data_IF_143160704838
#
_entry.id   IF_143160704838
#
_cell.length_a   1.000
_cell.length_b   1.000
_cell.length_c   1.000
_cell.angle_alpha   90.00
_cell.angle_beta   90.00
_cell.angle_gamma   90.00
#
_symmetry.space_group_name_H-M   'P 1'
#
loop_
_entity.id
_entity.type
_entity.pdbx_description
1 polymer ?
#
# COMPACT_ATOMS: atom_id res chain seq x y z
N UNK A 1 22.29 -19.27 -1.85
CA UNK A 1 23.05 -19.65 -0.07
C UNK A 1 22.11 -20.04 0.81
N UNK A 2 22.79 -21.18 1.33
CA UNK A 2 21.18 -20.79 2.76
C UNK A 2 21.26 -20.06 3.81
N UNK A 3 20.50 -19.71 4.83
CA UNK A 3 19.81 -18.54 5.29
C UNK A 3 21.24 -18.33 6.13
N UNK A 4 21.72 -17.46 6.50
CA UNK A 4 22.96 -17.25 7.65
C UNK A 4 24.78 -17.48 6.77
N UNK A 5 24.44 -17.85 5.91
CA UNK A 5 26.21 -17.64 5.01
C UNK A 5 26.05 -16.52 5.23
N UNK A 6 27.39 -15.75 5.55
CA UNK A 6 28.58 -14.85 5.22
C UNK A 6 28.84 -14.87 4.07
N UNK A 7 28.79 -13.25 2.93
CA UNK A 7 28.76 -12.77 2.31
C UNK A 7 30.35 -12.80 2.17
N UNK A 8 30.92 -14.05 1.12
CA UNK A 8 32.21 -13.64 0.64
C UNK A 8 33.20 -12.29 0.43
N UNK A 9 34.19 -12.64 0.81
CA UNK A 9 35.06 -11.32 0.92
C UNK A 9 35.20 -10.74 -0.69
N UNK A 10 35.35 -11.52 -1.64
CA UNK A 10 35.93 -11.43 -3.24
C UNK A 10 34.29 -11.03 -3.80
N UNK A 11 33.29 -11.29 -3.03
CA UNK A 11 32.02 -11.16 -3.43
C UNK A 11 31.80 -9.13 -3.09
N UNK A 12 32.16 -8.91 -1.85
CA UNK A 12 32.08 -7.85 -0.87
C UNK A 12 32.83 -6.73 -1.84
N UNK A 13 34.40 -7.10 -2.46
CA UNK A 13 34.74 -6.28 -3.08
C UNK A 13 34.15 -5.96 -4.53
N UNK A 14 33.77 -7.16 -5.59
CA UNK A 14 33.29 -6.96 -6.64
C UNK A 14 31.83 -6.01 -6.75
N UNK A 15 31.62 -6.21 -5.30
CA UNK A 15 30.07 -5.49 -4.97
C UNK A 15 30.30 -4.25 -4.96
N UNK A 16 31.55 -3.60 -4.21
CA UNK A 16 31.97 -2.30 -3.90
C UNK A 16 32.25 -1.56 -5.38
N UNK A 17 32.63 -2.44 -6.23
CA UNK A 17 33.12 -1.93 -7.57
C UNK A 17 32.04 -1.11 -8.14
N UNK A 18 30.89 -2.38 -8.04
CA UNK A 18 29.96 -2.37 -9.02
C UNK A 18 28.78 -1.00 -8.26
N UNK A 19 28.92 -0.96 -6.95
CA UNK A 19 28.22 -0.10 -6.36
C UNK A 19 28.93 1.78 -6.43
N UNK A 20 30.35 1.84 -6.77
CA UNK A 20 30.78 2.81 -6.71
C UNK A 20 30.58 2.93 -5.52
N UNK A 21 32.14 4.48 -5.32
CA UNK A 21 32.45 5.12 -4.09
C UNK A 21 31.38 5.29 -3.27
N UNK A 22 31.33 5.19 -1.69
CA UNK A 22 30.43 6.14 -0.86
C UNK A 22 29.19 4.99 -1.30
N UNK A 23 28.71 4.08 -1.75
CA UNK A 23 27.21 3.30 -2.01
C UNK A 23 26.90 2.01 -1.10
N UNK A 24 28.69 1.42 -0.78
CA UNK A 24 27.81 0.44 -0.02
C UNK A 24 28.08 0.41 1.21
N UNK A 25 27.32 -0.21 1.74
CA UNK A 25 27.37 -0.55 3.40
C UNK A 25 27.60 -1.83 4.14
N UNK A 26 28.68 -2.07 4.76
CA UNK A 26 28.95 -3.48 4.92
C UNK A 26 29.08 -3.43 7.05
N UNK A 27 29.40 -2.64 7.50
CA UNK A 27 29.59 -2.35 8.72
C UNK A 27 27.64 -3.45 9.37
N UNK A 28 27.66 -4.10 10.54
CA UNK A 28 26.31 -4.35 10.92
C UNK A 28 25.90 -2.97 11.61
N UNK A 29 26.20 -1.80 12.31
CA UNK A 29 25.35 -0.87 13.03
C UNK A 29 24.82 0.18 11.92
N UNK A 30 25.51 0.28 10.25
CA UNK A 30 25.34 0.97 9.41
C UNK A 30 24.05 -0.17 8.70
N UNK A 31 24.11 -1.20 8.80
CA UNK A 31 23.18 -1.85 7.67
C UNK A 31 21.84 -2.49 8.76
N UNK A 32 21.73 -2.25 9.74
CA UNK A 32 20.48 -2.29 10.88
C UNK A 32 19.27 -1.63 10.33
N UNK A 33 19.36 -0.03 9.70
CA UNK A 33 18.23 0.51 9.70
C UNK A 33 17.66 0.25 8.42
N UNK A 34 18.71 -0.78 7.60
CA UNK A 34 18.00 -1.35 6.36
C UNK A 34 16.97 -3.02 6.61
N UNK A 35 17.13 -3.22 7.77
CA UNK A 35 16.55 -4.75 8.14
C UNK A 35 15.61 -4.94 8.24
N UNK A 36 14.77 -3.71 8.96
CA UNK A 36 13.48 -3.33 8.94
C UNK A 36 12.37 -2.64 8.16
N UNK A 37 11.26 -2.97 7.95
CA UNK A 37 9.96 -1.96 7.71
C UNK A 37 9.18 -1.47 8.51
N UNK A 38 7.49 -0.65 8.40
CA UNK A 38 6.39 -0.59 9.41
C UNK A 38 5.74 -1.44 9.69
N UNK A 39 6.19 -3.33 9.27
CA UNK A 39 5.68 -4.45 9.95
C UNK A 39 6.53 -4.71 11.43
N UNK A 40 7.51 -4.14 11.64
CA UNK A 40 8.50 -4.05 12.81
C UNK A 40 9.07 -5.49 12.64
N UNK A 41 8.82 -6.45 11.48
CA UNK A 41 9.74 -7.60 11.35
C UNK A 41 11.20 -7.18 11.01
N UNK A 42 12.80 -7.21 12.00
CA UNK A 42 13.38 -7.42 11.67
C UNK A 42 14.64 -8.60 10.80
N UNK A 43 15.28 -8.15 10.25
CA UNK A 43 16.33 -9.54 9.86
C UNK A 43 17.74 -8.85 9.82
N UNK A 44 18.56 -8.57 10.12
CA UNK A 44 20.08 -8.06 9.39
C UNK A 44 20.07 -7.74 8.09
N UNK A 45 20.35 -7.42 7.21
CA UNK A 45 20.77 -6.58 6.01
C UNK A 45 22.60 -7.89 6.16
N UNK A 46 23.27 -8.58 5.73
CA UNK A 46 24.68 -8.49 5.45
C UNK A 46 25.24 -7.38 4.30
N UNK A 47 24.60 -6.61 3.56
CA UNK A 47 25.40 -5.19 2.70
C UNK A 47 24.04 -4.82 2.69
N UNK A 48 24.43 -3.17 1.91
CA UNK A 48 23.35 -2.60 2.18
C UNK A 48 23.90 -1.85 0.46
N UNK A 49 23.41 -1.23 -0.68
CA UNK A 49 24.04 -0.75 -1.53
C UNK A 49 22.97 0.47 -1.80
N UNK A 50 23.43 1.58 -1.80
CA UNK A 50 22.39 2.51 -2.69
C UNK A 50 22.87 2.47 -3.92
N UNK A 51 21.61 2.36 -4.59
CA UNK A 51 21.89 2.71 -6.13
C UNK A 51 21.55 3.93 -6.73
N UNK A 52 22.43 4.71 -7.52
CA UNK A 52 22.20 6.35 -8.22
C UNK A 52 21.75 6.27 -9.48
N UNK A 53 21.44 4.96 -9.57
CA UNK A 53 21.19 4.67 -11.41
C UNK A 53 21.33 3.46 -12.13
N UNK A 54 20.10 3.12 -12.95
CA UNK A 54 19.90 1.85 -13.89
C UNK A 54 21.26 1.07 -13.98
N UNK A 55 22.21 1.27 -14.68
CA UNK A 55 23.20 0.53 -14.82
C UNK A 55 24.30 0.05 -13.43
N UNK A 56 23.72 0.48 -12.35
CA UNK A 56 24.47 -0.03 -10.80
C UNK A 56 23.10 -1.14 -10.50
N UNK A 57 21.61 -0.99 -10.46
CA UNK A 57 20.88 -1.68 -10.26
C UNK A 57 20.81 -3.23 -11.36
N UNK A 58 21.04 -2.69 -12.81
CA UNK A 58 21.89 -4.18 -13.39
C UNK A 58 23.33 -4.91 -13.26
N UNK A 59 23.82 -3.78 -12.62
CA UNK A 59 25.15 -4.92 -12.13
C UNK A 59 25.30 -5.55 -10.64
N UNK A 60 23.87 -4.96 -9.92
CA UNK A 60 24.00 -5.49 -8.44
C UNK A 60 23.40 -6.72 -8.64
N UNK A 61 22.19 -6.81 -9.55
CA UNK A 61 21.26 -7.85 -9.97
C UNK A 61 22.03 -9.10 -10.73
N UNK A 62 22.97 -8.85 -11.18
CA UNK A 62 23.92 -9.13 -12.05
C UNK A 62 24.80 -10.54 -11.21
N UNK A 63 25.64 -9.64 -10.42
CA UNK A 63 26.44 -10.17 -9.34
C UNK A 63 25.66 -10.95 -8.36
N UNK A 64 24.30 -10.50 -8.13
CA UNK A 64 23.39 -11.30 -6.95
C UNK A 64 23.38 -12.76 -7.88
N UNK A 65 22.87 -12.64 -9.36
CA UNK A 65 22.32 -13.96 -9.57
C UNK A 65 23.83 -14.82 -9.76
N UNK A 66 24.76 -14.69 -10.34
CA UNK A 66 25.96 -15.40 -10.61
C UNK A 66 26.20 -15.92 -9.15
N UNK A 67 26.24 -15.31 -7.98
CA UNK A 67 26.56 -16.00 -6.97
C UNK A 67 25.68 -16.51 -6.26
N UNK A 68 24.16 -16.22 -6.34
CA UNK A 68 22.89 -16.86 -5.69
C UNK A 68 22.56 -16.11 -4.84
N UNK A 69 23.27 -14.60 -4.92
CA UNK A 69 22.96 -14.20 -3.45
C UNK A 69 21.70 -13.51 -3.16
N UNK A 70 20.69 -13.34 -2.23
CA UNK A 70 19.16 -13.11 -2.29
C UNK A 70 19.58 -11.71 -2.13
N UNK A 71 18.53 -10.86 -2.74
CA UNK A 71 18.39 -9.50 -2.66
C UNK A 71 17.00 -9.05 -2.60
N UNK A 72 16.51 -7.65 -2.04
CA UNK A 72 15.90 -7.26 -1.42
C UNK A 72 16.07 -5.80 -1.53
N UNK A 73 14.95 -5.75 -2.78
CA UNK A 73 14.68 -4.18 -3.00
C UNK A 73 14.50 -3.26 -2.04
N UNK A 74 14.55 -2.25 -2.18
CA UNK A 74 13.78 -1.34 -0.81
C UNK A 74 14.04 0.33 -1.26
N UNK A 75 12.85 1.12 -1.13
CA UNK A 75 12.38 2.40 -0.64
C UNK A 75 12.90 2.89 0.23
N UNK A 76 11.99 3.20 1.30
CA UNK A 76 11.97 4.16 2.43
C UNK A 76 11.72 3.47 3.70
N UNK A 77 11.11 2.29 3.29
CA UNK A 77 10.98 1.14 3.94
C UNK A 77 9.44 1.47 4.91
N UNK A 78 8.49 1.95 4.04
CA UNK A 78 7.45 2.57 4.50
C UNK A 78 5.63 1.32 4.76
N UNK A 79 6.35 0.59 3.94
CA UNK A 79 4.98 -0.85 3.99
C UNK A 79 5.35 -1.93 5.52
N UNK A 80 4.20 -2.17 5.52
CA UNK A 80 3.52 -2.82 6.83
C UNK A 80 3.60 -4.31 6.71
N UNK A 81 4.28 -5.33 5.90
CA UNK A 81 3.50 -6.44 5.53
C UNK A 81 4.65 -6.76 5.55
N UNK A 82 6.07 -6.39 6.08
CA UNK A 82 7.51 -6.89 5.79
C UNK A 82 8.24 -6.69 4.48
N UNK A 83 7.50 -6.31 3.62
CA UNK A 83 8.22 -6.64 2.14
C UNK A 83 9.39 -5.99 1.93
N UNK A 84 10.19 -5.37 2.55
CA UNK A 84 11.46 -4.85 2.42
C UNK A 84 12.80 -5.63 3.70
N UNK A 85 12.12 -6.12 4.41
CA UNK A 85 12.74 -7.30 5.32
C UNK A 85 13.48 -8.16 4.53
N UNK A 86 14.57 -8.46 4.75
CA UNK A 86 15.79 -9.43 4.01
C UNK A 86 15.58 -10.51 4.81
N UNK A 87 14.66 -11.13 4.44
CA UNK A 87 14.49 -12.74 5.19
C UNK A 87 15.47 -13.58 5.05
N UNK A 88 16.09 -13.54 4.19
CA UNK A 88 17.21 -14.50 4.10
C UNK A 88 18.70 -13.63 4.06
N UNK A 89 18.29 -12.49 4.65
CA UNK A 89 19.84 -12.16 4.68
C UNK A 89 20.17 -11.87 3.35
N UNK A 90 21.56 -11.23 2.85
CA UNK A 90 21.93 -11.29 1.62
C UNK A 90 22.44 -9.34 1.36
N UNK A 91 22.01 -8.80 0.35
CA UNK A 91 21.62 -7.63 0.15
C UNK A 91 20.71 -7.07 -0.11
N UNK A 92 20.61 -5.76 0.51
CA UNK A 92 19.32 -5.26 0.63
C UNK A 92 19.75 -3.72 -0.81
N UNK A 93 19.06 -3.80 -1.92
CA UNK A 93 19.33 -2.63 -2.51
C UNK A 93 18.52 -1.52 -2.48
N UNK A 94 18.99 -0.11 -1.97
CA UNK A 94 18.11 1.05 -1.73
C UNK A 94 18.19 2.00 -3.04
N UNK A 95 17.40 2.08 -3.53
CA UNK A 95 16.93 3.20 -4.43
C UNK A 95 16.70 4.50 -3.94
N UNK A 96 16.51 4.68 -3.01
CA UNK A 96 16.45 5.92 -2.34
C UNK A 96 16.92 6.98 -3.34
N UNK A 97 18.39 6.79 -3.89
CA UNK A 97 18.91 7.95 -3.92
C UNK A 97 18.86 7.83 -5.41
N UNK A 98 17.74 7.03 -6.30
CA UNK A 98 17.30 7.25 -7.73
C UNK A 98 15.86 7.86 -7.50
N UNK A 99 16.33 9.48 -7.22
CA UNK A 99 15.23 10.23 -6.55
C UNK A 99 14.96 11.26 -8.16
N UNK A 100 15.38 11.32 -9.07
CA UNK A 100 14.98 12.40 -10.12
C UNK A 100 13.68 12.06 -10.56
N UNK A 101 13.59 13.42 -10.99
CA UNK A 101 12.04 13.28 -12.24
C UNK A 101 12.88 13.55 -13.53
N UNK A 102 12.79 12.71 -14.30
CA UNK A 102 13.86 12.82 -16.03
C UNK A 102 12.63 13.36 -16.63
N UNK A 103 11.33 13.60 -16.72
CA UNK A 103 10.95 14.38 -17.94
C UNK A 103 9.26 14.51 -17.05
N UNK A 104 8.80 15.76 -17.88
CA UNK A 104 7.38 16.22 -17.60
C UNK A 104 7.07 16.43 -18.84
N UNK A 105 6.03 15.90 -19.40
CA UNK A 105 5.50 16.12 -20.39
C UNK A 105 4.08 16.66 -20.40
N UNK A 106 3.40 17.74 -19.92
CA UNK A 106 2.32 18.38 -19.92
C UNK A 106 1.09 17.99 -21.13
N UNK A 107 1.36 18.17 -22.24
CA UNK A 107 0.52 17.92 -23.52
C UNK A 107 0.33 15.94 -23.69
N UNK A 108 1.26 15.66 -23.33
CA UNK A 108 0.72 14.21 -23.50
C UNK A 108 0.40 13.32 -22.16
N UNK A 109 0.42 14.70 -20.71
CA UNK A 109 -0.05 14.23 -19.36
C UNK A 109 0.47 12.77 -19.08
N UNK A 110 2.09 13.09 -19.16
CA UNK A 110 3.28 12.03 -18.28
C UNK A 110 4.36 12.58 -17.59
N UNK A 111 4.67 11.46 -16.70
CA UNK A 111 6.40 11.98 -16.10
C UNK A 111 6.68 11.20 -16.10
N UNK A 112 7.89 11.08 -16.27
CA UNK A 112 9.02 9.97 -16.31
C UNK A 112 9.78 10.27 -15.24
N UNK A 113 10.13 9.20 -13.83
CA UNK A 113 10.34 9.59 -12.84
C UNK A 113 11.61 8.36 -12.57
N UNK A 114 12.42 8.45 -11.62
CA UNK A 114 13.63 7.21 -11.02
C UNK A 114 12.44 6.83 -9.89
N UNK A 115 12.53 5.60 -9.23
CA UNK A 115 11.51 4.77 -8.19
C UNK A 115 12.14 5.69 -7.02
N UNK A 116 13.15 5.91 -6.73
CA UNK A 116 13.10 6.02 -5.60
C UNK A 116 12.61 7.56 -5.30
N UNK A 117 12.25 8.55 -6.08
CA UNK A 117 11.66 9.85 -5.92
C UNK A 117 10.17 9.38 -5.10
N UNK A 118 10.27 10.45 -3.98
CA UNK A 118 9.03 10.06 -3.19
C UNK A 118 7.52 10.90 -3.98
N UNK A 119 6.57 9.94 -3.92
CA UNK A 119 5.28 10.47 -3.46
C UNK A 119 5.26 11.95 -3.93
N UNK A 120 4.85 12.36 -2.79
CA UNK A 120 5.18 13.64 -2.45
C UNK A 120 6.24 14.72 -3.60
N UNK A 121 7.34 14.69 -3.88
CA UNK A 121 7.83 14.91 -4.72
C UNK A 121 7.16 14.89 -6.43
N UNK A 122 6.60 13.70 -6.66
CA UNK A 122 6.03 13.63 -8.06
C UNK A 122 4.85 14.64 -8.01
N UNK A 123 4.35 14.79 -6.60
CA UNK A 123 2.82 15.78 -6.52
C UNK A 123 3.04 17.24 -6.67
N UNK A 124 3.92 17.22 -5.93
CA UNK A 124 4.87 18.84 -6.10
C UNK A 124 5.27 19.61 -7.60
N UNK A 125 5.70 18.39 -8.55
CA UNK A 125 6.58 18.87 -9.30
C UNK A 125 5.08 18.65 -10.26
N UNK A 126 4.20 18.01 -10.39
CA UNK A 126 2.92 17.69 -10.91
C UNK A 126 2.05 19.06 -11.33
N UNK A 127 2.15 19.00 -9.61
CA UNK A 127 0.94 20.45 -9.59
C UNK A 127 1.65 21.95 -10.13
N UNK A 128 2.82 22.27 -10.51
CA UNK A 128 3.46 22.92 -11.13
C UNK A 128 2.88 23.53 -12.71
N UNK A 129 2.78 22.40 -12.96
CA UNK A 129 1.75 22.01 -14.65
C UNK A 129 0.39 21.70 -14.74
N UNK A 130 -0.48 21.83 -13.38
CA UNK A 130 -1.66 21.78 -13.22
C UNK A 130 -2.12 20.63 -13.36
N UNK A 131 -0.96 19.59 -12.42
CA UNK A 131 -1.82 17.64 -12.85
C UNK A 131 -1.08 17.79 -11.39
N UNK A 132 -1.65 16.21 -11.42
CA UNK A 132 -1.42 15.19 -9.95
C UNK A 132 -0.86 13.94 -10.60
N UNK A 133 -0.60 13.10 -9.95
CA UNK A 133 -0.48 11.58 -9.89
C UNK A 133 -1.39 11.29 -9.18
N UNK A 134 -2.34 9.87 -9.21
CA UNK A 134 -3.85 10.20 -8.74
C UNK A 134 -2.94 9.44 -7.08
N UNK A 135 -2.37 8.81 -7.28
CA UNK A 135 -2.05 7.58 -5.74
C UNK A 135 -1.61 8.60 -4.94
N UNK A 136 -2.34 8.88 -3.98
CA UNK A 136 -1.99 9.26 -2.74
C UNK A 136 -1.98 8.55 -1.38
N UNK A 137 -0.85 7.64 -1.06
CA UNK A 137 -1.09 6.91 0.24
C UNK A 137 -1.07 8.03 1.41
N UNK A 138 -1.08 7.76 2.73
CA UNK A 138 -0.87 8.38 3.91
C UNK A 138 0.39 8.59 4.47
N UNK A 139 1.40 7.71 3.50
CA UNK A 139 2.74 8.01 3.49
C UNK A 139 3.24 9.01 2.16
N UNK A 140 2.81 9.52 1.73
CA UNK A 140 3.01 10.07 0.44
C UNK A 140 4.16 10.71 0.94
N UNK A 141 4.73 11.57 2.10
CA UNK A 141 5.61 12.36 2.01
C UNK A 141 6.65 11.71 1.83
N UNK A 142 6.92 10.47 2.61
CA UNK A 142 8.33 9.75 2.67
C UNK A 142 7.93 8.34 1.93
N UNK A 143 7.02 8.14 1.16
CA UNK A 143 7.24 6.69 0.35
C UNK A 143 7.37 7.36 -1.16
N UNK A 144 8.40 6.10 -1.31
CA UNK A 144 8.65 6.33 -2.90
C UNK A 144 7.73 5.37 -3.77
N UNK A 145 8.05 6.58 -5.36
CA UNK A 145 6.66 5.40 -6.22
C UNK A 145 7.41 4.13 -6.29
N UNK A 146 8.35 4.15 -5.99
CA UNK A 146 9.07 2.52 -6.47
C UNK A 146 8.27 1.69 -5.75
N UNK A 147 7.71 1.67 -4.03
CA UNK A 147 7.39 1.13 -3.10
C UNK A 147 5.95 1.37 -3.79
N UNK A 148 5.07 2.28 -4.12
CA UNK A 148 3.50 2.40 -4.58
C UNK A 148 3.71 1.34 -5.32
N UNK A 149 4.43 1.60 -6.69
CA UNK A 149 4.45 0.77 -7.41
C UNK A 149 4.03 -1.08 -7.03
N UNK A 150 5.25 -1.10 -6.67
CA UNK A 150 5.45 -2.82 -5.57
C UNK A 150 4.71 -3.28 -5.18
N UNK A 151 3.60 -2.78 -4.51
CA UNK A 151 2.20 -2.69 -3.71
C UNK A 151 0.72 -2.58 -4.64
N UNK A 152 1.36 -1.66 -5.43
CA UNK A 152 -0.21 -1.33 -5.95
C UNK A 152 -0.80 -0.03 -4.95
N UNK A 153 -0.19 0.51 -3.92
CA UNK A 153 -0.35 1.19 -3.05
C UNK A 153 -1.02 2.27 -3.33
N UNK A 154 -2.22 2.70 -2.84
CA UNK A 154 -2.82 3.89 -3.44
C UNK A 154 -3.57 4.97 -2.82
N UNK A 155 -3.89 4.89 -1.51
CA UNK A 155 -4.90 5.65 -1.11
C UNK A 155 -6.57 5.98 -1.53
N UNK A 156 -6.52 7.27 -0.51
CA UNK A 156 -8.01 7.60 -0.47
C UNK A 156 -8.79 7.84 -1.84
N UNK A 157 -8.06 8.13 -2.74
CA UNK A 157 -8.26 8.89 -3.95
C UNK A 157 -8.51 7.53 -5.06
N UNK A 158 -8.33 6.13 -4.80
CA UNK A 158 -8.27 5.19 -5.33
C UNK A 158 -10.09 4.94 -5.94
N UNK A 159 -10.71 5.50 -5.46
CA UNK A 159 -12.41 5.50 -5.47
C UNK A 159 -12.75 5.96 -7.04
N UNK A 160 -12.05 7.05 -7.49
CA UNK A 160 -12.37 7.49 -8.57
C UNK A 160 -11.34 7.92 -9.55
N UNK A 161 -10.10 7.74 -8.97
CA UNK A 161 -8.84 7.71 -9.45
C UNK A 161 -8.04 6.67 -10.10
N UNK A 162 -8.47 5.12 -9.50
CA UNK A 162 -7.79 4.11 -9.53
C UNK A 162 -6.26 4.26 -8.80
N UNK A 163 -5.75 2.80 -8.78
CA UNK A 163 -4.21 2.74 -8.55
C UNK A 163 -3.10 2.80 -9.27
N UNK A 164 -2.30 2.86 -8.73
CA UNK A 164 -0.80 2.86 -9.44
C UNK A 164 -1.22 2.09 -10.54
N UNK A 165 -1.71 0.82 -11.09
CA UNK A 165 -1.61 0.04 -12.57
C UNK A 165 -2.92 0.89 -13.47
N UNK A 166 -3.35 1.53 -13.12
CA UNK A 166 -4.54 2.67 -13.79
C UNK A 166 -3.86 3.94 -14.38
N UNK A 167 -2.83 4.04 -13.52
CA UNK A 167 -2.04 5.52 -13.15
C UNK A 167 -0.42 5.32 -13.56
N UNK A 168 -0.14 4.52 -15.02
CA UNK A 168 1.47 3.80 -15.10
C UNK A 168 1.20 3.64 -16.49
N UNK A 169 2.15 4.73 -16.93
CA UNK A 169 2.19 3.82 -18.41
C UNK A 169 3.30 2.70 -18.90
N UNK A 170 4.03 3.09 -18.17
CA UNK A 170 5.45 2.28 -18.63
C UNK A 170 6.04 1.98 -17.78
N UNK A 171 7.25 0.65 -17.65
CA UNK A 171 7.87 0.99 -16.36
C UNK A 171 9.16 0.27 -17.27
N UNK A 172 10.76 0.95 -16.64
CA UNK A 172 12.08 -0.02 -17.34
C UNK A 172 12.47 -0.55 -15.64
N UNK A 173 12.95 -1.42 -15.68
CA UNK A 173 13.18 -2.44 -14.52
C UNK A 173 14.56 -3.58 -15.10
N UNK A 174 14.70 -4.19 -13.79
CA UNK A 174 15.64 -5.20 -14.27
C UNK A 174 15.26 -6.63 -13.45
N UNK A 175 15.02 -7.71 -14.43
CA UNK A 175 14.41 -8.93 -13.91
C UNK A 175 15.43 -9.77 -13.10
N UNK A 176 15.14 -10.59 -12.32
CA UNK A 176 16.16 -11.59 -11.29
C UNK A 176 17.43 -12.16 -12.48
N UNK A 177 16.65 -12.64 -13.94
CA UNK A 177 18.37 -12.90 -14.75
C UNK A 177 19.02 -11.86 -14.94
N UNK A 178 18.90 -11.07 -14.28
CA UNK A 178 19.84 -9.74 -14.72
C UNK A 178 19.99 -8.88 -16.22
N UNK A 179 18.76 -9.10 -16.92
CA UNK A 179 18.33 -8.60 -17.97
C UNK A 179 17.63 -7.43 -17.74
N UNK A 180 17.75 -6.11 -18.61
CA UNK A 180 17.24 -4.61 -18.31
C UNK A 180 15.83 -5.36 -19.34
N UNK A 181 14.52 -4.77 -18.78
CA UNK A 181 13.44 -4.88 -19.61
C UNK A 181 12.63 -3.24 -19.10
N UNK A 182 11.85 -3.46 -20.35
CA UNK A 182 11.20 -2.41 -20.80
C UNK A 182 9.56 -2.72 -21.39
N UNK A 183 8.86 -1.83 -20.49
CA UNK A 183 7.43 -2.50 -20.33
C UNK A 183 6.31 -0.90 -20.80
N UNK A 184 5.08 -1.26 -21.44
CA UNK A 184 4.49 -0.61 -21.51
C UNK A 184 4.22 0.82 -23.09
N UNK A 185 3.56 1.73 -22.95
CA UNK A 185 3.63 2.97 -24.12
C UNK A 185 3.65 4.07 -23.75
N UNK A 186 3.62 4.98 -24.48
CA UNK A 186 3.73 6.56 -23.79
C UNK A 186 2.25 7.09 -24.62
N UNK A 187 1.29 6.30 -24.60
CA UNK A 187 0.04 6.65 -24.97
C UNK A 187 -1.17 6.03 -24.43
N UNK A 188 -2.01 6.44 -24.66
CA UNK A 188 -3.18 6.14 -23.39
C UNK A 188 -3.95 5.00 -24.13
N UNK A 189 -4.04 4.84 -25.05
CA UNK A 189 -4.08 3.25 -25.68
C UNK A 189 -2.93 2.27 -26.29
N UNK A 190 -2.91 0.94 -25.82
CA UNK A 190 -1.92 0.24 -26.71
C UNK A 190 -2.09 -1.23 -26.77
N UNK A 191 -2.49 -1.66 -27.28
CA UNK A 191 -2.13 -3.28 -27.57
C UNK A 191 -1.39 -4.49 -28.02
N UNK A 192 -0.08 -4.00 -28.41
CA UNK A 192 0.52 -4.61 -28.44
C UNK A 192 1.35 -5.60 -27.85
N UNK A 193 1.12 -6.93 -27.42
CA UNK A 193 2.10 -7.77 -26.38
C UNK A 193 0.80 -7.99 -25.31
N UNK A 194 1.27 -8.55 -24.65
CA UNK A 194 0.86 -8.88 -23.08
C UNK A 194 1.27 -7.33 -22.37
N UNK A 195 0.51 -7.02 -21.31
CA UNK A 195 0.74 -5.68 -20.20
C UNK A 195 1.25 -6.67 -18.91
N UNK A 196 3.19 -6.31 -19.24
CA UNK A 196 3.80 -6.60 -18.62
C UNK A 196 4.07 -5.25 -17.55
N UNK A 197 3.63 -4.21 -17.89
CA UNK A 197 3.23 -3.03 -16.94
C UNK A 197 2.52 -3.77 -15.68
N UNK A 198 1.66 -3.91 -15.84
CA UNK A 198 0.24 -3.89 -15.05
C UNK A 198 0.95 -5.63 -13.74
N UNK A 199 1.42 -6.31 -15.01
CA UNK A 199 2.05 -7.49 -14.07
C UNK A 199 3.05 -7.06 -13.15
N UNK A 200 4.33 -6.32 -13.70
CA UNK A 200 5.35 -5.90 -12.22
C UNK A 200 4.65 -4.81 -11.60
N UNK A 201 3.57 -4.13 -11.70
CA UNK A 201 2.82 -3.43 -10.65
C UNK A 201 1.91 -4.51 -9.62
N UNK A 202 2.08 -3.91 -8.59
CA UNK A 202 1.44 -4.87 -7.02
C UNK A 202 2.51 -6.61 -6.95
N UNK A 203 4.00 -6.78 -7.65
CA UNK A 203 4.23 -7.84 -8.15
C UNK A 203 5.47 -7.91 -6.36
N UNK A 204 5.51 -6.73 -5.82
CA UNK A 204 6.31 -7.37 -4.53
C UNK A 204 7.56 -7.07 -4.70
N UNK A 205 7.97 -6.78 -5.95
CA UNK A 205 9.93 -6.88 -6.09
C UNK A 205 10.32 -8.13 -6.33
N UNK A 206 9.28 -9.46 -6.38
CA UNK A 206 9.69 -10.16 -6.60
C UNK A 206 9.70 -10.62 -8.18
N UNK A 207 9.37 -10.15 -8.99
CA UNK A 207 9.52 -10.45 -10.93
C UNK A 207 10.94 -9.27 -11.02
N UNK A 208 10.75 -8.54 -10.57
CA UNK A 208 11.82 -7.59 -11.38
C UNK A 208 12.05 -6.47 -10.24
N UNK A 209 12.87 -5.38 -10.07
CA UNK A 209 13.52 -4.03 -9.68
C UNK A 209 13.26 -3.17 -10.78
N UNK A 210 12.18 -2.36 -10.18
CA UNK A 210 11.54 -1.37 -10.94
C UNK A 210 12.67 -0.38 -11.19
N UNK A 211 13.45 0.59 -11.83
CA UNK A 211 13.89 1.70 -11.96
C UNK A 211 13.89 2.59 -12.16
N UNK A 212 12.62 2.95 -13.52
CA UNK A 212 11.75 4.36 -13.92
C UNK A 212 10.32 3.72 -14.33
N UNK A 213 9.84 4.98 -13.96
CA UNK A 213 8.20 4.44 -14.01
C UNK A 213 7.93 5.62 -15.14
N UNK A 214 7.18 5.50 -16.21
CA UNK A 214 6.08 6.44 -16.63
C UNK A 214 4.72 6.78 -16.28
N UNK A 215 4.44 7.58 -15.55
CA UNK A 215 3.21 8.25 -14.49
C UNK A 215 2.46 8.07 -15.70
N UNK A 216 0.46 7.87 -15.46
CA UNK A 216 0.02 8.90 -16.21
C UNK A 216 -0.60 10.35 -15.19
N UNK A 217 -0.55 11.60 -15.48
CA UNK A 217 -0.61 12.42 -14.90
C UNK A 217 -2.37 12.78 -15.38
N UNK A 218 -3.13 13.25 -13.90
CA UNK A 218 -4.53 13.55 -14.03
C UNK A 218 -4.58 15.20 -13.87
N UNK A 219 -5.12 16.39 -14.43
CA UNK A 219 -5.54 17.26 -14.48
C UNK A 219 -5.77 17.77 -13.18
N UNK A 220 -5.95 18.76 -12.15
CA UNK A 220 -6.33 19.26 -11.17
C UNK A 220 -7.49 19.78 -10.99
N UNK A 221 -8.67 18.71 -10.59
CA UNK A 221 -10.37 19.76 -10.55
C UNK A 221 -9.88 21.06 -9.79
N UNK A 222 -10.13 22.15 -10.24
CA UNK A 222 -10.14 23.32 -9.71
C UNK A 222 -10.75 23.90 -8.09
N UNK A 223 -12.06 22.98 -7.72
CA UNK A 223 -12.46 23.04 -6.64
C UNK A 223 -13.06 21.71 -6.02
N UNK A 224 -13.00 21.62 -4.86
CA UNK A 224 -13.42 20.75 -3.63
C UNK A 224 -14.37 21.15 -3.18
N UNK A 225 -15.61 19.97 -2.11
CA UNK A 225 -16.01 19.91 -0.84
C UNK A 225 -15.86 19.06 -0.04
N UNK A 226 -15.92 18.94 1.00
CA UNK A 226 -15.97 17.78 1.88
C UNK A 226 -17.22 17.91 2.46
N UNK A 227 -18.00 16.86 2.91
CA UNK A 227 -19.08 16.47 3.87
C UNK A 227 -18.61 15.53 4.75
N UNK A 228 -19.02 16.05 6.39
CA UNK A 228 -19.16 15.28 7.09
C UNK A 228 -20.36 14.44 7.71
N UNK A 229 -20.73 13.52 7.83
CA UNK A 229 -21.80 12.37 7.97
C UNK A 229 -22.02 11.54 8.93
N UNK A 230 -22.63 11.89 9.74
CA UNK A 230 -22.81 10.83 10.94
C UNK A 230 -23.98 9.94 11.34
N UNK A 231 -23.84 8.55 11.75
CA UNK A 231 -24.68 8.14 11.22
C UNK A 231 -25.06 6.97 12.84
N UNK A 232 -26.18 6.63 13.10
CA UNK A 232 -26.37 5.70 14.80
C UNK A 232 -25.66 4.40 14.56
N UNK A 233 -25.42 3.97 13.64
CA UNK A 233 -24.92 2.48 13.26
C UNK A 233 -24.11 2.35 11.89
N UNK A 234 -22.98 1.33 12.31
CA UNK A 234 -22.43 1.17 11.08
C UNK A 234 -23.27 0.22 9.89
N UNK A 235 -24.45 0.15 10.45
CA UNK A 235 -25.45 -0.63 9.10
C UNK A 235 -25.94 0.43 8.31
N UNK A 236 -26.39 1.87 9.06
CA UNK A 236 -26.89 2.98 8.16
C UNK A 236 -25.59 3.55 7.54
N UNK A 237 -24.14 3.86 8.11
CA UNK A 237 -22.97 4.03 7.28
C UNK A 237 -22.99 3.22 5.72
N UNK A 238 -23.17 1.85 6.52
CA UNK A 238 -22.82 1.19 4.94
C UNK A 238 -24.24 1.46 3.90
N UNK A 239 -25.15 1.25 4.55
CA UNK A 239 -26.25 1.95 3.77
C UNK A 239 -26.09 3.03 2.59
N UNK A 240 -25.62 4.16 3.32
CA UNK A 240 -25.23 5.55 2.72
C UNK A 240 -23.83 5.29 1.55
N UNK A 241 -23.36 4.43 1.92
CA UNK A 241 -21.82 3.99 1.31
C UNK A 241 -22.33 3.59 -0.32
N UNK A 242 -23.27 2.69 0.36
CA UNK A 242 -23.66 1.98 -0.90
C UNK A 242 -24.55 2.83 -2.17
N UNK A 243 -25.19 3.69 -1.67
CA UNK A 243 -26.47 4.56 -2.52
C UNK A 243 -25.31 5.77 -2.61
N UNK A 244 -24.44 6.09 -1.87
CA UNK A 244 -23.37 7.20 -2.67
C UNK A 244 -22.69 6.58 -4.28
N UNK A 245 -22.02 5.19 -3.89
CA UNK A 245 -21.68 4.50 -4.60
C UNK A 245 -22.70 4.67 -6.05
N UNK A 246 -24.11 4.37 -5.81
CA UNK A 246 -24.92 3.88 -6.72
C UNK A 246 -25.27 5.18 -7.85
N UNK A 247 -25.01 5.84 -7.53
CA UNK A 247 -25.10 7.07 -8.06
C UNK A 247 -24.17 7.91 -9.33
N UNK A 248 -24.37 8.83 -9.91
CA UNK A 248 -23.23 9.42 -11.17
C UNK A 248 -22.25 9.66 -10.47
N UNK A 249 -22.73 10.82 -9.21
CA UNK A 249 -21.17 11.39 -9.22
C UNK A 249 -20.44 10.63 -7.89
N UNK A 250 -19.28 10.30 -8.63
CA UNK A 250 -18.05 9.42 -7.96
C UNK A 250 -17.40 10.53 -6.87
N UNK A 251 -17.55 10.45 -5.62
CA UNK A 251 -16.74 11.21 -5.00
C UNK A 251 -15.45 10.60 -4.93
N UNK A 252 -14.26 11.60 -4.66
CA UNK A 252 -12.70 11.55 -5.12
C UNK A 252 -12.36 10.63 -3.94
N UNK A 253 -13.21 10.67 -2.52
CA UNK A 253 -12.98 9.96 -1.11
C UNK A 253 -14.02 10.02 -0.57
N UNK A 254 -14.16 8.76 0.10
CA UNK A 254 -14.96 8.17 0.62
C UNK A 254 -14.34 7.18 2.06
N UNK A 255 -14.37 8.07 2.71
CA UNK A 255 -13.57 7.19 4.27
C UNK A 255 -14.70 6.94 5.44
N UNK A 256 -14.31 6.09 5.78
CA UNK A 256 -14.98 5.43 7.28
C UNK A 256 -14.49 4.99 8.35
N UNK A 257 -15.51 5.75 9.49
CA UNK A 257 -15.09 5.03 10.75
C UNK A 257 -15.87 4.51 11.65
N UNK A 258 -15.54 3.58 12.30
CA UNK A 258 -16.54 2.89 13.15
C UNK A 258 -16.35 3.57 14.19
N UNK A 259 -17.70 3.02 15.35
CA UNK A 259 -17.79 3.43 16.78
C UNK A 259 -16.32 3.38 18.03
N UNK A 260 -15.52 2.62 17.40
CA UNK A 260 -14.39 2.49 18.62
C UNK A 260 -13.40 3.49 17.71
N UNK A 261 -13.07 3.88 16.41
CA UNK A 261 -12.39 5.03 15.94
C UNK A 261 -13.05 6.31 16.42
N UNK A 262 -14.54 6.53 16.48
CA UNK A 262 -15.06 7.98 16.98
C UNK A 262 -14.94 7.84 18.25
N UNK A 263 -14.60 6.83 19.30
CA UNK A 263 -14.11 7.16 20.49
C UNK A 263 -12.81 7.55 20.72
N UNK A 264 -12.26 6.56 20.29
CA UNK A 264 -10.84 7.29 20.21
C UNK A 264 -10.66 8.87 19.47
N UNK A 265 -11.19 9.48 18.51
CA UNK A 265 -11.62 10.42 18.09
C UNK A 265 -11.92 11.59 19.32
N UNK A 266 -12.83 10.95 19.96
CA UNK A 266 -13.20 11.61 21.28
C UNK A 266 -12.35 11.76 22.40
N UNK A 267 -11.06 10.90 22.49
CA UNK A 267 -10.33 11.07 23.79
C UNK A 267 -9.39 11.99 23.02
N UNK A 268 -8.63 11.64 21.68
CA UNK A 268 -7.42 12.40 21.28
C UNK A 268 -7.54 13.60 20.38
N UNK A 269 -9.05 14.03 20.43
CA UNK A 269 -9.10 15.18 19.67
C UNK A 269 -10.34 16.11 20.17
N UNK A 270 -9.90 17.22 19.67
CA UNK A 270 -11.30 18.40 19.79
C UNK A 270 -12.37 18.10 18.79
N UNK A 271 -12.83 17.31 18.56
CA UNK A 271 -13.86 16.95 17.48
C UNK A 271 -15.25 16.81 18.16
N UNK A 272 -15.94 17.51 17.77
CA UNK A 272 -17.45 17.58 18.52
C UNK A 272 -18.41 16.67 17.15
N UNK A 273 -18.78 15.65 18.36
CA UNK A 273 -18.91 14.36 18.09
C UNK A 273 -20.28 14.25 18.70
N UNK A 274 -21.38 14.13 18.22
CA UNK A 274 -22.92 13.28 18.96
C UNK A 274 -22.50 12.35 19.75
N UNK A 275 -22.83 11.95 21.27
CA UNK A 275 -22.55 10.78 22.13
C UNK A 275 -22.96 9.58 21.81
N UNK A 276 -24.31 9.15 20.64
CA UNK A 276 -24.47 8.32 20.02
C UNK A 276 -24.11 8.08 18.60
N UNK A 277 -23.13 8.88 18.10
CA UNK A 277 -22.55 8.54 16.87
C UNK A 277 -22.08 7.13 16.93
N UNK A 278 -22.83 5.71 16.45
CA UNK A 278 -22.36 4.57 15.50
C UNK A 278 -21.01 4.69 14.54
N UNK A 279 -21.18 5.76 13.48
CA UNK A 279 -20.24 5.33 12.52
C UNK A 279 -20.34 6.89 12.12
N UNK A 280 -19.12 7.23 11.11
CA UNK A 280 -19.00 8.39 10.73
C UNK A 280 -18.75 8.14 9.42
N UNK A 281 -18.87 8.81 8.39
CA UNK A 281 -18.10 8.79 6.70
C UNK A 281 -18.01 10.41 6.73
N UNK A 282 -16.82 10.26 5.58
CA UNK A 282 -15.69 11.75 4.85
C UNK A 282 -15.71 11.26 4.06
N UNK A 283 -16.82 12.42 3.10
CA UNK A 283 -16.83 12.17 1.56
C UNK A 283 -16.28 13.68 1.26
N UNK A 284 -15.23 13.25 0.13
CA UNK A 284 -14.99 14.51 -0.63
C UNK A 284 -15.09 14.38 -2.10
N UNK A 285 -15.55 15.32 -2.81
CA UNK A 285 -16.13 15.34 -4.36
C UNK A 285 -14.61 16.88 -5.11
N UNK A 286 -14.68 16.50 -5.77
CA UNK A 286 -14.19 17.52 -6.76
C UNK A 286 -14.38 17.69 -8.29
N UNK A 287 -14.06 18.93 -8.85
CA UNK A 287 -14.55 19.12 -9.97
C UNK A 287 -14.80 20.53 -10.50
N UNK A 288 -14.85 20.80 -11.42
CA UNK A 288 -15.47 22.45 -12.03
C UNK A 288 -16.33 22.96 -10.97
N UNK A 289 -15.97 24.72 -11.09
CA UNK A 289 -16.58 25.24 -10.14
C UNK A 289 -18.34 25.98 -10.50
N UNK A 290 -18.67 25.63 -11.57
CA UNK A 290 -19.83 25.88 -11.92
C UNK A 290 -20.77 24.43 -11.77
N UNK A 291 -19.63 23.21 -11.21
CA UNK A 291 -20.53 21.75 -10.98
C UNK A 291 -20.89 21.64 -9.82
N UNK A 292 -19.54 22.04 -8.66
CA UNK A 292 -19.36 21.13 -7.56
C UNK A 292 -20.38 21.55 -6.57
N UNK A 293 -21.32 22.50 -5.96
CA UNK A 293 -21.65 22.15 -5.34
C UNK A 293 -23.03 21.88 -5.47
N UNK A 294 -23.65 21.79 -7.18
CA UNK A 294 -24.44 20.59 -7.40
C UNK A 294 -24.36 19.22 -7.27
N UNK A 295 -22.86 18.55 -7.22
CA UNK A 295 -21.98 17.56 -7.02
C UNK A 295 -21.84 17.12 -5.46
N UNK A 296 -21.76 17.94 -4.53
CA UNK A 296 -21.63 17.89 -3.83
C UNK A 296 -22.78 17.77 -2.57
N UNK A 297 -24.11 18.41 -3.37
CA UNK A 297 -25.60 17.79 -2.81
C UNK A 297 -26.17 16.95 -3.58
N UNK A 298 -25.87 16.31 -4.59
CA UNK A 298 -26.15 14.89 -4.73
C UNK A 298 -25.61 14.09 -4.25
N UNK A 299 -24.54 13.93 -3.69
CA UNK A 299 -23.70 13.22 -2.65
C UNK A 299 -24.53 13.12 -1.49
N UNK A 300 -24.56 14.56 -0.80
CA UNK A 300 -25.77 14.82 0.56
C UNK A 300 -26.83 13.65 0.54
N UNK A 301 -27.45 14.16 -0.54
CA UNK A 301 -28.81 13.13 -0.68
C UNK A 301 -28.70 12.16 -0.74
N UNK A 302 -27.66 11.39 -1.82
CA UNK A 302 -27.42 10.25 -1.45
C UNK A 302 -27.34 9.90 0.13
N UNK A 303 -26.58 10.33 0.32
CA UNK A 303 -25.63 10.11 2.19
C UNK A 303 -27.15 10.00 3.05
N UNK A 304 -28.03 10.64 2.91
CA UNK A 304 -29.53 10.41 3.25
C UNK A 304 -29.93 9.53 3.44
N UNK A 305 -30.23 8.20 4.53
CA UNK A 305 -30.24 7.23 4.75
C UNK A 305 -31.15 7.46 5.72
N UNK A 306 -32.27 6.02 6.25
CA UNK A 306 -32.51 5.88 7.49
C UNK A 306 -31.42 5.72 8.85
N UNK A 307 -31.26 6.25 10.06
CA UNK A 307 -30.24 6.26 10.80
C UNK A 307 -29.23 7.23 10.88
N UNK A 308 -29.30 8.44 9.57
CA UNK A 308 -28.53 9.84 10.09
C UNK A 308 -28.68 10.53 10.55
N UNK A 309 -27.69 10.73 11.62
CA UNK A 309 -27.70 11.55 12.54
C UNK A 309 -27.74 12.77 12.29
N UNK A 310 -26.33 13.09 11.36
CA UNK A 310 -26.39 14.56 10.64
C UNK A 310 -25.56 14.59 9.90
N UNK A 311 -25.45 15.70 8.91
CA UNK A 311 -24.55 15.83 7.86
C UNK A 311 -23.98 17.33 7.36
N UNK A 312 -22.97 17.31 7.34
CA UNK A 312 -22.80 18.74 7.46
C UNK A 312 -21.37 18.83 6.36
N UNK A 313 -21.47 19.86 5.74
CA UNK A 313 -20.70 20.78 4.83
C UNK A 313 -19.53 21.44 5.23
N UNK A 314 -18.11 21.08 4.93
CA UNK A 314 -17.08 22.25 5.79
C UNK A 314 -17.41 23.59 5.02
N UNK A 315 -17.53 24.95 5.77
CA UNK A 315 -17.49 26.11 5.40
C UNK A 315 -15.88 26.25 4.94
N UNK A 316 -14.86 25.80 4.95
CA UNK A 316 -13.65 26.88 4.27
C UNK A 316 -12.31 25.38 4.59
N UNK A 317 -11.35 26.01 4.33
CA UNK A 317 -10.11 24.77 4.25
C UNK A 317 -9.45 24.73 5.55
N UNK A 318 -9.91 25.49 6.47
CA UNK A 318 -9.49 25.79 7.92
C UNK A 318 -10.54 24.34 8.40
N UNK A 319 -11.88 24.11 8.10
CA UNK A 319 -12.77 23.12 8.85
C UNK A 319 -12.46 22.04 7.48
N UNK A 320 -12.16 21.67 6.38
CA UNK A 320 -11.58 21.00 6.00
C UNK A 320 -10.24 19.99 6.31
N UNK A 321 -9.11 20.80 6.47
CA UNK A 321 -8.23 20.21 7.12
C UNK A 321 -7.84 19.80 8.56
N UNK A 322 -9.48 20.71 9.20
CA UNK A 322 -9.47 19.42 10.97
C UNK A 322 -10.09 18.62 10.46
N UNK A 323 -11.00 17.72 9.55
CA UNK A 323 -11.67 16.81 9.24
C UNK A 323 -10.24 15.72 8.71
N UNK A 324 -9.21 16.32 8.11
CA UNK A 324 -8.56 15.33 7.50
C UNK A 324 -7.32 15.08 8.11
N UNK A 325 -7.08 15.98 9.69
CA UNK A 325 -6.44 16.07 10.72
C UNK A 325 -6.79 14.62 11.49
N UNK A 326 -7.97 14.78 12.11
CA UNK A 326 -8.51 14.16 12.59
C UNK A 326 -8.90 12.39 12.04
N UNK A 327 -9.31 12.32 10.79
CA UNK A 327 -8.83 10.75 10.17
C UNK A 327 -7.72 10.47 9.82
N UNK A 328 -6.66 11.62 10.16
CA UNK A 328 -4.75 11.23 9.82
C UNK A 328 -4.36 10.44 11.21
N UNK A 329 -4.70 11.61 11.86
CA UNK A 329 -4.42 11.18 13.73
C UNK A 329 -4.72 9.43 14.29
N UNK A 330 -5.95 8.81 13.27
CA UNK A 330 -6.49 7.43 14.00
C UNK A 330 -5.15 6.70 14.06
N UNK A 331 -4.36 6.45 13.25
CA UNK A 331 -3.26 5.77 13.04
C UNK A 331 -2.23 5.95 13.92
N UNK A 332 -1.52 7.12 14.65
CA UNK A 332 -0.48 7.01 15.93
C UNK A 332 -1.86 7.12 16.54
N UNK A 333 -2.75 7.58 16.92
CA UNK A 333 -3.38 7.35 18.41
C UNK A 333 -3.98 5.71 18.79
N UNK A 334 -3.84 5.09 18.17
CA UNK A 334 -4.04 3.76 18.40
C UNK A 334 -2.97 2.94 19.29
N UNK A 335 -1.42 3.89 18.83
CA UNK A 335 -0.09 3.24 19.91
C UNK A 335 -0.62 3.86 21.61
N UNK A 336 -1.88 4.62 21.50
CA UNK A 336 -2.08 5.39 22.88
C UNK A 336 -3.16 4.34 23.72
N UNK A 337 -3.90 3.75 22.74
CA UNK A 337 -4.24 2.77 23.42
C UNK A 337 -4.16 1.77 23.79
N UNK A 338 -2.82 0.85 22.85
CA UNK A 338 -2.27 -0.34 23.08
C UNK A 338 -0.97 -0.32 22.72
N UNK A 339 0.01 -0.79 23.47
CA UNK A 339 1.66 -0.84 23.02
C UNK A 339 2.20 -1.77 21.59
N UNK A 340 1.17 -2.22 21.72
CA UNK A 340 1.24 -3.43 20.20
C UNK A 340 0.03 -3.04 19.23
N UNK A 341 -0.20 -3.54 17.82
CA UNK A 341 -1.05 -3.71 17.21
C UNK A 341 -0.99 -4.64 15.86
N UNK A 342 -1.36 -5.40 15.82
CA UNK A 342 -1.48 -6.08 14.03
C UNK A 342 -2.50 -4.94 13.10
N UNK A 343 -2.14 -4.38 12.12
CA UNK A 343 -2.87 -3.93 11.06
C UNK A 343 -2.68 -4.57 9.65
N UNK A 344 -4.28 -4.62 9.09
CA UNK A 344 -4.68 -5.44 7.77
C UNK A 344 -5.27 -4.81 7.45
N UNK A 345 -5.57 -4.55 6.14
CA UNK A 345 -5.98 -3.85 4.80
C UNK A 345 -6.96 -4.63 4.17
N UNK A 346 -7.90 -5.05 4.63
CA UNK A 346 -9.06 -6.43 3.77
C UNK A 346 -9.81 -4.85 2.98
N UNK A 347 -10.66 -6.12 2.23
CA UNK A 347 -11.46 -5.21 1.44
C UNK A 347 -12.88 -6.49 0.90
N UNK A 348 -13.50 -5.89 1.12
CA UNK A 348 -14.69 -6.93 0.56
C UNK A 348 -15.38 -6.16 -0.29
N UNK A 349 -16.49 -6.31 -1.20
CA UNK A 349 -17.68 -6.17 -2.14
C UNK A 349 -18.45 -4.74 -1.04
N UNK A 350 -18.55 -3.55 -1.71
CA UNK A 350 -19.35 -2.28 -1.13
C UNK A 350 -20.37 -2.86 -0.25
N UNK A 351 -21.36 -3.96 -1.10
CA UNK A 351 -22.54 -4.17 -0.22
C UNK A 351 -22.16 -5.14 0.85
N UNK A 352 -21.11 -5.65 0.95
CA UNK A 352 -20.84 -6.30 2.42
C UNK A 352 -19.75 -5.79 3.69
N UNK A 353 -20.02 -4.65 3.42
CA UNK A 353 -19.30 -3.64 4.29
C UNK A 353 -19.89 -3.99 6.27
N UNK A 354 -21.24 -3.98 6.08
CA UNK A 354 -21.89 -4.05 6.88
C UNK A 354 -21.78 -5.02 7.66
N UNK A 355 -21.74 -6.26 6.61
CA UNK A 355 -21.63 -7.38 7.55
C UNK A 355 -20.20 -7.70 8.19
N UNK A 356 -18.94 -7.60 7.59
CA UNK A 356 -17.39 -7.59 8.00
C UNK A 356 -17.70 -6.93 9.13
N UNK A 357 -17.88 -5.84 9.07
CA UNK A 357 -18.02 -4.53 10.66
C UNK A 357 -18.36 -5.34 11.68
N UNK A 358 -20.22 -5.58 11.32
CA UNK A 358 -20.63 -6.44 12.20
C UNK A 358 -19.91 -7.69 12.93
N UNK A 359 -19.17 -8.59 11.67
CA UNK A 359 -18.50 -10.06 11.90
C UNK A 359 -17.62 -9.23 12.56
N UNK A 360 -16.23 -8.11 12.73
CA UNK A 360 -15.10 -8.27 13.34
C UNK A 360 -15.29 -7.64 14.92
N UNK A 361 -16.68 -6.52 14.99
CA UNK A 361 -17.64 -6.82 16.34
C UNK A 361 -17.68 -8.05 17.29
N UNK A 362 -17.83 -9.09 16.16
CA UNK A 362 -18.33 -10.28 16.86
C UNK A 362 -16.83 -11.04 17.07
N UNK A 363 -16.04 -10.82 16.63
CA UNK A 363 -14.99 -11.67 17.02
C UNK A 363 -13.75 -10.85 17.96
N UNK A 364 -14.12 -9.57 17.78
CA UNK A 364 -13.44 -8.97 19.28
C UNK A 364 -13.93 -9.47 20.27
N UNK A 365 -15.32 -9.02 20.54
CA UNK A 365 -15.81 -9.99 21.57
C UNK A 365 -15.39 -11.31 21.83
N UNK A 366 -15.58 -12.35 21.19
CA UNK A 366 -15.21 -13.98 20.90
C UNK A 366 -13.76 -13.69 21.76
N UNK A 367 -12.55 -13.13 21.02
CA UNK A 367 -11.40 -13.15 21.59
C UNK A 367 -10.97 -12.39 22.37
N UNK A 368 -11.51 -11.33 22.51
CA UNK A 368 -11.15 -10.65 23.82
C UNK A 368 -10.07 -9.74 23.62
N UNK A 369 -10.31 -9.14 21.70
CA UNK A 369 -9.06 -8.70 21.27
C UNK A 369 -9.97 -7.24 20.98
N UNK A 370 -9.50 -5.73 21.53
CA UNK A 370 -9.78 -4.42 20.99
C UNK A 370 -9.26 -4.30 19.14
N UNK A 371 -10.95 -3.99 18.11
CA UNK A 371 -10.54 -4.06 17.20
C UNK A 371 -10.83 -2.88 16.96
N UNK A 372 -10.68 -1.98 16.25
CA UNK A 372 -10.70 -0.62 15.41
C UNK A 372 -10.88 -0.96 14.38
N UNK A 373 -11.89 -0.44 13.47
CA UNK A 373 -11.81 -0.54 12.05
C UNK A 373 -12.09 1.55 11.37
N UNK A 374 -11.24 1.55 10.23
CA UNK A 374 -11.45 2.75 9.71
C UNK A 374 -10.89 2.50 8.57
N UNK A 375 -11.32 3.41 7.15
CA UNK A 375 -10.45 2.59 5.40
C UNK A 375 -11.44 3.80 5.04
N UNK A 376 -11.11 3.38 3.55
CA UNK A 376 -11.35 3.61 2.13
C UNK A 376 -12.67 2.98 1.86
N UNK A 377 -13.98 3.54 2.52
CA UNK A 377 -15.35 2.72 1.84
C UNK A 377 -15.97 2.47 0.74
N UNK A 378 -15.57 3.61 -0.13
CA UNK A 378 -15.96 3.84 -1.76
C UNK A 378 -15.46 2.36 -1.92
N UNK A 379 -14.47 1.74 -1.78
CA UNK A 379 -13.29 0.88 -2.29
C UNK A 379 -14.00 -0.37 -1.33
N UNK A 380 -14.83 -0.33 -0.60
CA UNK A 380 -14.95 -1.52 0.63
C UNK A 380 -13.52 -2.17 1.12
N UNK A 381 -12.48 -1.11 1.10
CA UNK A 381 -11.25 -1.30 1.89
C UNK A 381 -11.15 -0.94 3.34
N UNK A 382 -11.02 -1.71 4.20
CA UNK A 382 -10.90 -1.66 5.77
C UNK A 382 -9.84 -1.61 6.38
N UNK A 383 -9.12 -0.97 7.13
CA UNK A 383 -8.05 -1.39 7.85
C UNK A 383 -8.50 -1.29 9.39
N UNK A 384 -8.44 -3.10 9.32
CA UNK A 384 -8.59 -3.59 11.00
C UNK A 384 -7.57 -3.40 11.95
N UNK A 385 -7.59 -3.22 12.74
CA UNK A 385 -6.32 -2.64 13.32
C UNK A 385 -7.01 -3.73 15.18
N UNK A 386 -6.25 -4.65 15.23
CA UNK A 386 -5.98 -5.87 16.24
C UNK A 386 -5.09 -5.15 17.35
N UNK A 387 -6.00 -4.79 18.57
CA UNK A 387 -4.95 -4.01 19.55
C UNK A 387 -4.56 -5.24 20.94
N UNK A 388 -3.02 -5.13 20.73
CA UNK A 388 -3.30 -6.17 22.17
C UNK A 388 -1.50 -5.88 22.55
N UNK A 389 -1.16 -6.13 23.90
CA UNK A 389 0.07 -6.24 24.56
C UNK A 389 1.25 -7.39 24.02
N UNK A 390 2.09 -7.08 22.93
CA UNK A 390 3.19 -8.10 22.37
C UNK A 390 3.86 -8.67 23.74
N UNK A 391 4.22 -8.26 24.70
CA UNK A 391 4.27 -8.71 26.12
C UNK A 391 3.10 -9.89 26.42
N UNK A 392 2.22 -10.11 26.11
CA UNK A 392 1.21 -10.53 27.13
C UNK A 392 0.76 -11.91 25.67
N UNK A 393 2.07 -13.24 26.12
CA UNK A 393 1.38 -13.83 25.58
C UNK A 393 0.01 -14.92 25.15
N UNK A 394 -0.91 -14.46 26.18
CA UNK A 394 -2.24 -14.61 26.08
C UNK A 394 -2.66 -13.83 24.99
N UNK A 395 -2.49 -12.92 24.96
CA UNK A 395 -3.33 -11.83 24.09
C UNK A 395 -2.67 -11.67 22.44
N UNK A 396 -1.35 -12.37 22.49
CA UNK A 396 -0.53 -12.28 21.55
C UNK A 396 -1.46 -13.68 20.39
N UNK A 397 -1.20 -14.97 21.10
CA UNK A 397 -2.10 -16.03 20.87
C UNK A 397 -3.60 -15.84 20.56
N UNK A 398 -4.30 -14.88 21.36
CA UNK A 398 -5.39 -14.70 21.31
C UNK A 398 -5.92 -13.95 19.81
N UNK A 399 -5.14 -13.00 19.81
CA UNK A 399 -5.13 -11.96 18.16
C UNK A 399 -4.04 -12.89 17.27
N UNK A 400 -3.72 -13.92 16.93
CA UNK A 400 -3.01 -14.57 16.01
C UNK A 400 -4.55 -15.38 15.37
N UNK A 401 -5.38 -16.08 16.51
CA UNK A 401 -6.63 -16.57 16.00
C UNK A 401 -7.80 -16.12 15.54
N UNK A 402 -7.95 -14.72 16.19
CA UNK A 402 -8.72 -13.87 15.98
C UNK A 402 -8.43 -13.33 14.31
N UNK A 403 -7.29 -12.98 14.02
CA UNK A 403 -6.78 -12.60 12.78
C UNK A 403 -6.86 -14.07 11.75
N UNK A 404 -6.69 -15.05 12.01
CA UNK A 404 -6.93 -16.45 11.38
C UNK A 404 -8.96 -15.85 10.78
N UNK A 405 -9.65 -16.04 11.75
CA UNK A 405 -11.19 -15.84 11.79
C UNK A 405 -11.39 -14.39 11.01
N UNK A 406 -10.69 -13.45 10.95
CA UNK A 406 -10.78 -12.33 10.38
C UNK A 406 -10.82 -12.57 8.86
N UNK A 407 -9.60 -13.23 8.70
CA UNK A 407 -9.20 -13.88 7.19
C UNK A 407 -10.34 -14.53 6.28
N UNK A 408 -10.68 -15.38 7.43
CA UNK A 408 -12.19 -16.53 7.01
C UNK A 408 -13.37 -15.82 6.62
N UNK A 409 -13.46 -14.52 7.81
CA UNK A 409 -14.60 -13.65 7.16
C UNK A 409 -14.82 -13.37 5.82
N UNK A 410 -13.60 -12.54 5.29
CA UNK A 410 -13.23 -11.58 4.65
C UNK A 410 -13.45 -12.71 3.11
N UNK A 411 -12.92 -13.68 3.62
CA UNK A 411 -12.77 -14.62 1.60
C UNK A 411 -14.35 -15.14 1.95
N UNK A 412 -15.08 -15.52 3.37
CA UNK A 412 -16.78 -15.96 3.23
C UNK A 412 -17.61 -14.52 2.44
N UNK A 413 -16.98 -13.44 2.56
CA UNK A 413 -17.76 -12.44 1.86
C UNK A 413 -17.43 -11.77 0.58
N UNK A 414 -16.38 -13.07 0.11
CA UNK A 414 -15.98 -12.51 -1.30
C UNK A 414 -15.07 -11.41 -1.73
N UNK A 415 -14.40 -11.36 -0.24
CA UNK A 415 -13.09 -10.24 -0.22
C UNK A 415 -11.97 -10.72 -0.75
N UNK A 416 -10.77 -9.46 -0.75
CA UNK A 416 -9.49 -10.35 -0.38
C UNK A 416 -8.57 -9.68 0.54
N UNK A 417 -7.39 -10.56 0.58
CA UNK A 417 -6.58 -9.82 2.18
C UNK A 417 -6.35 -8.90 2.10
N UNK A 418 -5.83 -8.17 0.73
CA UNK A 418 -5.17 -6.67 0.71
C UNK A 418 -6.07 -6.16 -0.69
N UNK A 419 -5.76 -4.37 0.53
CA UNK A 419 -6.23 -3.53 -0.76
C UNK A 419 -4.91 -2.52 -1.57
N UNK A 420 -3.90 -2.79 -0.50
CA UNK A 420 -3.11 -1.63 -0.89
C UNK A 420 -1.41 -2.13 -0.16
N UNK A 421 -1.48 -2.96 1.24
CA UNK A 421 -0.11 -3.19 2.13
C UNK A 421 0.09 -4.37 1.41
N UNK A 422 -0.01 -5.31 0.34
CA UNK A 422 0.36 -6.38 -0.22
C UNK A 422 0.12 -7.22 1.02
N UNK A 423 0.53 -8.37 0.46
CA UNK A 423 1.14 -9.71 1.08
C UNK A 423 2.53 -10.02 1.96
N UNK A 424 3.47 -9.60 1.21
CA UNK A 424 4.55 -9.82 2.35
C UNK A 424 4.75 -10.84 2.76
N UNK A 425 5.11 -10.64 4.30
CA UNK A 425 5.75 -11.54 5.18
C UNK A 425 4.22 -11.93 5.82
N UNK A 426 3.51 -11.07 5.68
CA UNK A 426 2.20 -10.92 7.28
C UNK A 426 1.11 -11.68 6.70
N UNK A 427 0.98 -11.73 5.48
CA UNK A 427 -0.01 -12.85 4.58
C UNK A 427 0.27 -14.35 4.09
N UNK A 428 1.06 -14.33 3.54
CA UNK A 428 1.82 -15.03 2.89
C UNK A 428 1.12 -16.76 3.05
N UNK A 429 1.02 -16.76 4.25
CA UNK A 429 0.57 -18.08 4.81
C UNK A 429 -1.23 -18.32 4.41
N UNK A 430 -1.76 -17.20 4.23
CA UNK A 430 -3.22 -17.19 4.23
C UNK A 430 -3.37 -17.15 2.50
N UNK A 431 -2.27 -16.94 1.30
CA UNK A 431 -2.54 -16.52 0.25
C UNK A 431 -3.15 -17.70 -0.64
N UNK A 432 -2.75 -18.89 -0.43
CA UNK A 432 -3.66 -19.94 -0.74
C UNK A 432 -4.87 -20.40 -0.30
N UNK A 433 -5.64 -19.63 0.64
CA UNK A 433 -7.33 -19.79 1.12
C UNK A 433 -7.79 -19.00 0.10
N UNK A 434 -7.52 -17.80 -0.50
CA UNK A 434 -7.62 -16.88 -1.48
C UNK A 434 -7.44 -17.17 -3.14
N UNK A 435 -6.27 -17.77 -2.95
CA UNK A 435 -6.13 -17.84 -5.01
C UNK A 435 -6.01 -19.59 -5.40
N UNK A 436 -6.66 -19.68 -6.34
CA UNK A 436 -7.30 -20.63 -7.16
C UNK A 436 -5.57 -21.72 -7.41
N UNK A 437 -5.56 -22.96 -7.12
CA UNK A 437 -4.32 -23.29 -7.09
C UNK A 437 -3.69 -23.37 -8.84
N UNK A 438 -4.40 -23.21 -9.36
CA UNK A 438 -3.84 -23.50 -10.89
C UNK A 438 -3.54 -21.71 -11.25
N UNK A 439 -3.65 -20.79 -10.48
CA UNK A 439 -3.23 -19.76 -10.65
C UNK A 439 -2.04 -19.14 -9.91
N UNK A 440 -2.01 -20.33 -9.02
CA UNK A 440 -0.57 -20.01 -7.72
C UNK A 440 0.38 -20.78 -8.40
N UNK A 441 -0.18 -21.97 -9.43
CA UNK A 441 1.45 -22.12 -10.45
C UNK A 441 1.66 -21.05 -11.41
N UNK A 442 1.12 -20.85 -12.00
CA UNK A 442 1.16 -20.10 -13.19
C UNK A 442 1.78 -18.96 -12.85
N UNK A 443 1.71 -18.15 -11.31
CA UNK A 443 2.27 -17.09 -10.90
C UNK A 443 3.89 -17.50 -10.38
N UNK A 444 3.71 -18.80 -10.04
CA UNK A 444 5.42 -19.76 -9.58
C UNK A 444 6.00 -19.62 -10.92
N UNK A 445 5.29 -20.01 -11.87
CA UNK A 445 5.81 -20.46 -12.84
C UNK A 445 6.45 -18.87 -13.78
N UNK A 446 5.63 -17.70 -13.48
CA UNK A 446 5.86 -16.51 -14.05
C UNK A 446 7.15 -16.03 -13.46
N UNK A 447 7.31 -16.26 -11.91
CA UNK A 447 8.04 -15.77 -11.19
C UNK A 447 9.75 -16.64 -11.74
N UNK A 448 9.35 -17.53 -11.83
CA UNK A 448 11.01 -18.75 -12.25
C UNK A 448 11.60 -18.12 -13.85
N UNK A 449 10.36 -17.41 -14.57
CA UNK A 449 10.67 -16.74 -15.97
C UNK A 449 11.60 -16.14 -15.36
N UNK A 450 11.01 -14.36 -14.86
CA UNK A 450 11.47 -13.46 -14.29
C UNK A 450 12.91 -13.85 -13.26
N UNK A 451 13.15 -14.09 -12.67
CA UNK A 451 13.92 -14.70 -11.28
C UNK A 451 13.92 -16.30 -11.20
N UNK A 452 15.17 -16.87 -12.65
CA UNK A 452 15.41 -18.22 -12.72
C UNK A 452 16.05 -19.05 -11.36
N UNK A 453 16.61 -17.96 -10.56
CA UNK A 453 17.88 -18.43 -9.55
C UNK A 453 17.01 -17.86 -8.19
N UNK A 454 15.52 -17.37 -8.46
CA UNK A 454 15.39 -17.03 -7.23
C UNK A 454 15.64 -15.91 -6.05
N UNK A 455 16.42 -15.20 -6.78
CA UNK A 455 17.05 -14.20 -5.91
C UNK A 455 16.66 -13.42 -5.62
N UNK A 456 15.44 -12.52 -6.14
CA UNK A 456 14.66 -11.39 -5.85
C UNK A 456 13.41 -12.15 -4.58
N UNK A 457 13.86 -10.59 -3.72
CA UNK A 457 12.56 -10.95 -2.22
C UNK A 457 12.23 -12.04 -1.84
N UNK A 458 12.83 -13.38 -1.60
CA UNK A 458 12.74 -14.84 -1.75
C UNK A 458 12.27 -15.11 -0.02
N UNK A 459 11.13 -15.73 -0.50
CA UNK A 459 10.49 -16.18 0.72
C UNK A 459 9.58 -15.22 1.54
N UNK A 460 8.75 -14.75 0.19
CA UNK A 460 7.54 -13.70 -0.04
C UNK A 460 6.47 -13.72 -0.75
N UNK A 461 5.69 -13.10 -0.28
CA UNK A 461 4.02 -13.14 -1.41
C UNK A 461 3.38 -14.70 -1.40
N UNK A 462 4.00 -15.68 -1.20
CA UNK A 462 3.27 -17.04 -0.97
C UNK A 462 4.07 -17.82 0.04
N UNK A 463 3.65 -19.53 0.25
CA UNK A 463 4.24 -19.80 1.75
C UNK A 463 5.13 -20.88 0.66
N UNK A 464 6.31 -21.05 1.91
CA UNK A 464 7.32 -21.37 1.51
C UNK A 464 7.36 -22.95 0.37
N UNK A 465 6.36 -23.85 0.80
CA UNK A 465 6.00 -25.17 0.28
C UNK A 465 5.94 -24.91 -1.37
N UNK A 466 5.90 -23.20 -1.83
CA UNK A 466 5.65 -22.68 -3.06
C UNK A 466 6.87 -21.89 -3.30
N UNK A 467 7.96 -22.08 -2.80
CA UNK A 467 9.32 -21.05 -2.49
C UNK A 467 10.42 -22.25 -2.79
N UNK A 468 10.77 -23.41 -3.81
CA UNK A 468 11.26 -24.31 -3.60
C UNK A 468 12.96 -23.67 -3.38
N UNK A 469 13.61 -24.35 -3.04
CA UNK A 469 14.93 -23.85 -2.32
C UNK A 469 15.50 -24.08 -3.72
N UNK A 470 16.10 -23.03 -3.82
CA UNK A 470 16.44 -22.22 -5.10
C UNK A 470 17.74 -23.77 -5.21
N UNK A 471 17.29 -24.56 -6.47
CA UNK A 471 17.73 -25.03 -7.43
C UNK A 471 19.51 -25.17 -7.29
N UNK A 472 20.07 -26.33 -6.70
CA UNK A 472 21.41 -26.62 -6.92
C UNK A 472 22.49 -27.00 -7.90
#
# INVERSE_FOLDING_TARGET
MAAGEVLRPAFLETLSLVAGDGNLRTDPADCWPYGYDNSRRHVPAQAVVFATGHAQVLGVVRLCTRHGVALTARGRGTGTCGGSVPLRGGVVLSLERMDRILEIQPADRLMVVETGATNQAVQDAAARHGFFWPPDPSSAAYCTVGGNLAFNSAGPRAVKYGTPRENTLGLRAVTGAGEELRTGVRTSKGVVGLDLTRLLIGSEGMLAIITEATLKLTPRAPCKRTLRAIYADVDAAARAVISIMAQPVIPCALEFMDDAAIDMIRVYSQADLPEHAGALLMIEVDGDDDYIDHAADALARAAKVDGLIAIERARDETQVAALWATRKALSPALRNVAPGKINEDVVVPVSRLAELVNGLRSLSSTHGIGIVNFGHAGNGNIHVNLLLDPRDSSQVRAAERCLDEVFGLVLALGGTLSGEHGVGLSKRDFVARELDPVALRLMRDIKRTFDPNGILNPGKGWPDEFNPPGGN
#
